data_IF_351127672140
#
_entry.id   IF_351127672140
#
_cell.length_a   1.000
_cell.length_b   1.000
_cell.length_c   1.000
_cell.angle_alpha   90.00
_cell.angle_beta   90.00
_cell.angle_gamma   90.00
#
_symmetry.space_group_name_H-M   'P 1'
#
loop_
_entity.id
_entity.type
_entity.pdbx_description
1 polymer ?
#
# COMPACT_ATOMS: atom_id res chain seq x y z
N UNK A 1 -11.44 -14.43 2.71
CA UNK A 1 -11.93 -14.97 3.67
C UNK A 1 -10.61 -15.95 4.68
N UNK A 2 -10.43 -16.12 5.82
CA UNK A 2 -9.50 -16.91 6.15
C UNK A 2 -9.77 -18.10 6.54
N UNK A 3 -9.17 -18.88 6.74
CA UNK A 3 -9.33 -20.50 7.17
C UNK A 3 -8.19 -20.55 8.36
N UNK A 4 -8.86 -19.67 10.00
CA UNK A 4 -7.05 -19.92 10.62
C UNK A 4 -6.72 -21.34 11.41
N UNK A 5 -7.57 -23.12 10.66
CA UNK A 5 -6.89 -24.00 10.70
C UNK A 5 -6.31 -24.06 10.12
N UNK A 6 -5.81 -23.67 8.73
CA UNK A 6 -4.71 -23.71 7.63
C UNK A 6 -3.88 -22.57 7.38
N UNK A 7 -4.21 -21.39 8.17
CA UNK A 7 -3.23 -20.29 8.13
C UNK A 7 -3.38 -19.51 6.41
N UNK A 8 -4.31 -19.92 6.08
CA UNK A 8 -4.72 -19.41 4.37
C UNK A 8 -5.59 -18.45 4.19
N UNK A 9 -5.57 -17.66 3.15
CA UNK A 9 -6.64 -16.60 2.86
C UNK A 9 -6.90 -16.89 1.50
N UNK A 10 -8.62 -17.19 1.51
CA UNK A 10 -9.19 -17.10 -0.03
C UNK A 10 -9.31 -15.55 -0.63
N UNK A 11 -8.96 -15.10 -1.35
CA UNK A 11 -9.08 -13.83 -2.05
C UNK A 11 -9.30 -13.54 -3.51
N UNK A 12 -10.28 -12.59 -3.75
CA UNK A 12 -10.99 -12.34 -4.76
C UNK A 12 -10.02 -11.31 -5.39
N UNK A 13 -9.87 -11.33 -6.50
CA UNK A 13 -9.46 -10.16 -7.46
C UNK A 13 -10.27 -8.72 -7.29
N UNK A 14 -9.81 -7.44 -7.37
CA UNK A 14 -10.98 -6.48 -7.02
C UNK A 14 -11.06 -6.30 -8.60
N UNK A 15 -10.72 -6.13 -9.98
CA UNK A 15 -10.54 -6.32 -11.12
C UNK A 15 -11.97 -6.49 -11.43
N UNK A 16 -12.77 -5.81 -12.19
CA UNK A 16 -14.25 -6.08 -12.45
C UNK A 16 -14.27 -6.75 -13.31
N UNK A 17 -12.84 -6.97 -14.68
CA UNK A 17 -13.08 -8.01 -15.48
C UNK A 17 -12.30 -9.21 -15.07
N UNK A 18 -12.17 -9.27 -14.20
CA UNK A 18 -11.55 -10.56 -13.15
C UNK A 18 -12.35 -11.05 -12.20
N UNK A 19 -12.51 -12.34 -12.60
CA UNK A 19 -13.11 -13.84 -11.63
C UNK A 19 -12.26 -14.82 -10.55
N UNK A 20 -10.78 -14.27 -11.13
CA UNK A 20 -10.25 -14.90 -10.10
C UNK A 20 -9.85 -15.03 -8.39
N UNK A 21 -9.92 -15.95 -8.45
CA UNK A 21 -10.10 -16.48 -6.73
C UNK A 21 -8.45 -17.01 -6.82
N UNK A 22 -7.75 -16.46 -5.66
CA UNK A 22 -6.75 -17.22 -5.07
C UNK A 22 -6.55 -17.30 -3.69
N UNK A 23 -5.93 -18.66 -3.27
CA UNK A 23 -5.42 -19.15 -2.12
C UNK A 23 -3.97 -18.78 -1.63
N UNK A 24 -3.85 -17.90 -0.92
CA UNK A 24 -2.55 -17.18 -0.39
C UNK A 24 -2.69 -17.84 1.05
N UNK A 25 -1.40 -17.78 1.33
CA UNK A 25 -0.95 -18.64 2.85
C UNK A 25 -0.91 -16.88 3.53
N UNK A 26 -0.92 -16.57 4.97
CA UNK A 26 -0.65 -15.48 5.60
C UNK A 26 0.42 -14.38 5.00
N UNK A 27 1.54 -15.07 5.26
CA UNK A 27 3.03 -14.58 4.82
C UNK A 27 2.73 -13.58 3.83
N UNK A 28 1.77 -14.03 2.38
CA UNK A 28 2.01 -13.30 1.54
C UNK A 28 0.58 -12.22 1.36
N UNK A 29 -0.51 -12.00 2.80
CA UNK A 29 -1.58 -11.23 2.61
C UNK A 29 -1.03 -9.76 3.99
N UNK A 30 -1.21 -9.09 3.02
CA UNK A 30 -0.75 -7.85 3.81
C UNK A 30 -2.33 -7.13 4.14
N UNK A 31 -2.90 -6.93 5.15
CA UNK A 31 -4.01 -6.18 5.41
C UNK A 31 -3.82 -4.68 5.94
N UNK A 32 -4.99 -3.83 4.87
CA UNK A 32 -4.62 -2.39 4.74
C UNK A 32 -5.19 -1.72 5.79
N UNK A 33 -5.19 -0.37 6.22
CA UNK A 33 -5.61 0.65 7.14
C UNK A 33 -4.71 0.55 8.29
N UNK A 34 -3.91 0.06 8.58
CA UNK A 34 -3.08 -0.40 9.54
C UNK A 34 -1.94 1.18 10.14
N UNK A 35 -1.66 2.17 8.91
CA UNK A 35 -0.98 2.66 8.88
C UNK A 35 -1.12 4.45 9.19
N UNK A 36 -0.42 4.52 10.36
CA UNK A 36 -1.30 5.85 10.62
C UNK A 36 -0.40 6.96 10.68
N UNK A 37 0.79 6.27 10.45
CA UNK A 37 2.15 7.88 10.48
C UNK A 37 3.27 7.82 9.37
N UNK A 38 3.30 8.54 8.69
CA UNK A 38 4.46 8.61 7.44
C UNK A 38 5.10 9.70 7.52
N UNK A 39 6.67 10.00 7.66
CA UNK A 39 7.91 10.69 7.24
C UNK A 39 7.92 11.17 5.37
N UNK A 40 8.55 12.24 5.48
CA UNK A 40 8.43 12.56 4.10
C UNK A 40 9.77 11.57 4.10
N UNK A 41 10.33 10.95 2.80
CA UNK A 41 11.45 10.02 2.34
C UNK A 41 11.24 8.68 2.59
N UNK A 42 9.99 8.56 3.15
CA UNK A 42 9.40 6.94 3.80
C UNK A 42 9.08 6.62 2.36
N UNK A 43 9.99 5.13 2.36
CA UNK A 43 9.44 3.99 0.99
C UNK A 43 8.25 3.57 1.63
N UNK A 44 7.40 3.39 0.31
CA UNK A 44 6.12 2.66 0.74
C UNK A 44 5.34 1.80 -0.48
N UNK A 45 4.19 1.37 -0.61
CA UNK A 45 3.27 0.66 -1.68
C UNK A 45 2.66 1.52 -1.70
N UNK A 46 1.74 2.19 -2.38
CA UNK A 46 0.63 2.67 -2.48
C UNK A 46 -0.22 2.27 -4.11
N UNK A 47 -1.61 2.31 -3.87
CA UNK A 47 -2.37 1.60 -5.02
C UNK A 47 -2.05 2.92 -6.04
N UNK A 48 -1.77 2.81 -7.22
CA UNK A 48 -1.58 4.14 -8.11
C UNK A 48 -3.34 4.21 -8.83
N UNK A 49 -3.31 5.59 -8.82
CA UNK A 49 -4.28 6.32 -9.61
C UNK A 49 -5.18 5.64 -10.86
N UNK A 50 -6.69 5.32 -10.46
CA UNK A 50 -7.57 4.13 -11.34
C UNK A 50 -7.19 2.89 -11.84
N UNK A 51 -6.16 2.61 -10.61
CA UNK A 51 -5.81 0.93 -10.47
C UNK A 51 -6.15 0.24 -9.49
N UNK A 52 -6.03 -1.18 -9.73
CA UNK A 52 -6.14 -2.40 -8.59
C UNK A 52 -4.72 -2.68 -7.95
N UNK A 53 -3.69 -1.64 -8.47
CA UNK A 53 -2.42 -2.15 -8.28
C UNK A 53 -1.62 -1.21 -7.31
N UNK A 54 -0.67 -1.85 -6.41
CA UNK A 54 0.18 -1.18 -5.38
C UNK A 54 1.72 -1.21 -6.42
N UNK A 55 1.94 0.41 -6.39
CA UNK A 55 3.38 0.41 -6.75
C UNK A 55 4.28 0.73 -5.49
N UNK A 56 5.77 0.55 -5.75
CA UNK A 56 6.31 1.56 -4.77
C UNK A 56 6.49 2.99 -5.02
N UNK A 57 6.47 3.69 -4.05
CA UNK A 57 6.61 5.18 -4.09
C UNK A 57 7.18 5.58 -2.40
N UNK A 58 7.76 7.03 -2.70
CA UNK A 58 8.50 8.20 -1.91
C UNK A 58 7.69 9.02 -1.68
N UNK A 59 7.26 9.39 -0.26
CA UNK A 59 6.79 9.70 0.72
C UNK A 59 6.87 11.44 0.58
N UNK A 60 6.42 12.24 -0.07
CA UNK A 60 7.09 13.60 -0.85
C UNK A 60 6.22 14.96 0.22
N UNK A 61 5.11 14.73 0.83
CA UNK A 61 4.29 15.62 1.97
C UNK A 61 3.59 14.31 2.83
N UNK A 62 3.71 14.47 4.64
CA UNK A 62 3.07 13.34 5.54
C UNK A 62 1.76 13.45 5.40
N UNK A 63 1.02 12.05 6.05
CA UNK A 63 -0.22 12.55 6.03
C UNK A 63 -1.12 13.70 6.71
N UNK A 64 -2.15 14.27 5.60
CA UNK A 64 -2.87 15.08 6.21
C UNK A 64 -4.43 14.42 6.07
N UNK A 65 -5.40 15.75 6.86
CA UNK A 65 -6.39 15.19 6.68
C UNK A 65 -7.08 15.90 6.18
N UNK A 66 -8.71 15.45 5.03
CA UNK A 66 -9.28 16.37 4.89
C UNK A 66 -10.57 16.17 4.85
N UNK A 67 -11.57 16.99 5.54
CA UNK A 67 -12.72 16.59 5.50
C UNK A 67 -13.59 16.84 4.32
N UNK A 68 -14.33 16.04 3.81
CA UNK A 68 -15.16 16.23 2.66
C UNK A 68 -16.61 15.51 3.34
N UNK A 69 -17.56 16.58 2.97
CA UNK A 69 -19.26 15.99 3.45
C UNK A 69 -19.16 14.92 4.68
N UNK A 70 -18.68 15.65 5.73
CA UNK A 70 -19.50 15.05 7.27
C UNK A 70 -18.20 13.48 7.58
N UNK A 71 -17.17 13.28 6.57
CA UNK A 71 -16.25 12.32 6.26
C UNK A 71 -14.90 12.77 6.74
N UNK A 72 -14.27 12.09 7.47
CA UNK A 72 -12.84 12.42 7.71
C UNK A 72 -11.53 11.39 6.59
N UNK A 73 -11.54 11.75 5.70
CA UNK A 73 -10.12 10.80 5.08
C UNK A 73 -8.68 12.08 5.30
N UNK A 74 -8.05 10.56 5.27
CA UNK A 74 -6.30 10.83 5.29
C UNK A 74 -5.64 10.36 3.95
N UNK A 75 -5.14 11.46 4.08
CA UNK A 75 -4.44 10.98 2.31
C UNK A 75 -2.67 11.95 2.71
N UNK A 76 -1.89 10.92 1.70
CA UNK A 76 -0.64 11.32 1.78
C UNK A 76 0.66 11.62 0.21
N UNK A 77 0.73 12.71 0.19
CA UNK A 77 1.38 13.01 -1.10
C UNK A 77 2.60 12.30 -1.23
N UNK A 78 2.82 11.55 -2.82
CA UNK A 78 4.16 10.70 -2.70
C UNK A 78 4.14 10.70 -4.01
N UNK A 79 5.76 10.38 -4.63
CA UNK A 79 6.31 10.20 -5.84
C UNK A 79 6.50 8.63 -5.96
N UNK A 80 5.54 8.11 -7.02
CA UNK A 80 5.32 6.84 -7.41
C UNK A 80 7.28 6.29 -8.11
N UNK A 81 7.07 5.39 -7.94
CA UNK A 81 8.95 5.38 -8.75
C UNK A 81 8.81 4.67 -10.41
N UNK A 82 9.32 5.44 -10.98
CA UNK A 82 9.18 5.19 -12.55
C UNK A 82 8.48 6.06 -13.20
N UNK A 83 7.65 6.95 -12.24
CA UNK A 83 6.66 7.71 -12.52
C UNK A 83 7.13 9.32 -13.68
N UNK A 84 8.35 8.97 -13.77
CA UNK A 84 9.11 10.69 -14.43
C UNK A 84 8.31 10.86 -15.53
N UNK A 85 8.30 11.76 -15.94
CA UNK A 85 8.02 12.16 -17.73
C UNK A 85 9.23 12.49 -18.52
N UNK A 86 9.27 12.20 -19.88
CA UNK A 86 9.76 12.83 -21.08
C UNK A 86 11.21 14.13 -20.13
N UNK A 87 10.66 14.84 -19.63
CA UNK A 87 11.85 15.65 -19.01
C UNK A 87 12.36 15.52 -17.35
N UNK A 88 11.76 14.13 -16.89
CA UNK A 88 12.36 13.75 -15.63
C UNK A 88 11.94 13.96 -14.50
N UNK A 89 10.50 14.59 -14.69
CA UNK A 89 9.64 15.48 -13.61
C UNK A 89 8.70 14.62 -13.37
N UNK A 90 8.36 14.08 -11.91
CA UNK A 90 7.69 13.50 -11.40
C UNK A 90 6.49 14.17 -10.20
N UNK A 91 5.29 14.27 -10.96
CA UNK A 91 4.16 14.92 -10.09
C UNK A 91 3.99 14.10 -8.83
N UNK A 92 3.61 14.92 -7.71
CA UNK A 92 2.98 14.54 -6.58
C UNK A 92 1.29 13.69 -7.15
N UNK A 93 1.19 12.43 -6.18
CA UNK A 93 0.07 12.32 -6.19
C UNK A 93 -0.80 12.06 -5.00
N UNK A 94 -2.08 12.28 -4.53
CA UNK A 94 -2.65 11.90 -3.08
C UNK A 94 -3.08 10.34 -3.31
N UNK A 95 -2.41 9.31 -2.47
CA UNK A 95 -2.97 8.68 -1.73
C UNK A 95 -3.91 8.44 -0.92
N UNK A 96 -5.02 7.92 -0.26
CA UNK A 96 -5.99 7.85 0.48
C UNK A 96 -4.93 6.71 1.66
N UNK A 97 -4.72 6.89 3.24
CA UNK A 97 -3.94 6.08 3.75
C UNK A 97 -4.57 4.21 4.15
N UNK A 98 -6.04 4.12 3.84
CA UNK A 98 -6.54 3.09 3.33
C UNK A 98 -5.81 2.53 2.41
N UNK A 99 -4.98 2.73 1.04
CA UNK A 99 -4.28 2.44 0.13
C UNK A 99 -3.23 2.27 0.53
N UNK A 100 -2.76 2.58 1.61
CA UNK A 100 -1.12 2.48 1.34
C UNK A 100 -0.47 1.48 2.36
N UNK A 101 0.31 0.59 2.27
CA UNK A 101 0.86 -0.30 2.93
C UNK A 101 2.97 0.05 2.84
N UNK A 102 3.20 -0.54 4.23
CA UNK A 102 4.80 -0.13 4.30
C UNK A 102 4.89 -1.82 3.87
N UNK A 103 6.55 -1.66 3.06
CA UNK A 103 7.01 -2.78 2.72
C UNK A 103 6.90 -3.60 3.70
N UNK A 104 7.00 -4.93 3.03
CA UNK A 104 7.18 -5.96 3.94
C UNK A 104 7.87 -6.28 4.91
N UNK A 105 8.29 -6.16 6.31
CA UNK A 105 9.54 -6.69 6.88
C UNK A 105 10.14 -7.74 6.16
N UNK A 106 11.29 -7.76 5.23
CA UNK A 106 11.70 -8.76 5.11
C UNK A 106 12.40 -9.72 6.41
N UNK A 107 11.81 -10.67 6.78
CA UNK A 107 11.84 -11.50 7.89
C UNK A 107 13.55 -11.71 8.03
N UNK A 108 14.12 -10.74 8.40
CA UNK A 108 15.51 -10.82 9.05
C UNK A 108 15.45 -12.14 10.28
N UNK A 109 15.76 -12.64 9.78
CA UNK A 109 16.24 -13.93 10.62
C UNK A 109 17.32 -13.08 11.32
N UNK A 110 17.22 -12.54 12.96
CA UNK A 110 17.77 -12.50 13.38
C UNK A 110 18.74 -13.67 13.59
N UNK A 111 19.87 -13.22 13.26
CA UNK A 111 21.02 -14.08 13.69
C UNK A 111 21.41 -13.21 14.84
N UNK A 112 21.39 -13.54 15.86
CA UNK A 112 21.73 -13.07 17.08
C UNK A 112 23.00 -13.75 17.29
N UNK A 113 24.06 -13.01 16.79
CA UNK A 113 25.55 -13.26 16.95
C UNK A 113 25.72 -13.37 18.91
N UNK A 114 25.89 -14.13 19.59
CA UNK A 114 26.32 -14.29 21.11
C UNK A 114 27.57 -13.60 21.20
#
# INVERSE_FOLDING_TARGET
EHNSETGMYKISDEDVESSKTFTLPESQVVVLGGVERLRTGEIIFAVYPDTTTLYQATVVQPPRRMQNAGTYQSFVMVHFKDDSDEHGVTLPKAVLMKHVMRPPALSTGRVQAL
#
